data_IF_295131587804
#
_entry.id   IF_295131587804
#
_cell.length_a   1.000
_cell.length_b   1.000
_cell.length_c   1.000
_cell.angle_alpha   90.00
_cell.angle_beta   90.00
_cell.angle_gamma   90.00
#
_symmetry.space_group_name_H-M   'P 1'
#
loop_
_entity.id
_entity.type
_entity.pdbx_description
1 polymer ?
#
# COMPACT_ATOMS: atom_id res chain seq x y z
N UNK A 1 13.58 2.30 0.81
CA UNK A 1 11.65 2.67 0.98
C UNK A 1 10.92 1.07 1.60
N UNK A 2 9.89 1.58 2.05
CA UNK A 2 9.07 0.06 2.42
C UNK A 2 8.41 0.01 0.81
N UNK A 3 7.79 -1.03 0.46
CA UNK A 3 7.13 -1.50 -1.16
C UNK A 3 5.93 -2.78 -0.27
N UNK A 4 4.34 -2.60 -0.45
CA UNK A 4 3.29 -3.61 -0.59
C UNK A 4 3.37 -4.72 -1.72
N UNK A 5 4.15 -5.69 -1.81
CA UNK A 5 3.59 -6.89 -2.47
C UNK A 5 2.44 -6.80 -2.55
N UNK A 6 0.56 -6.74 -2.93
CA UNK A 6 -0.26 -7.08 -2.84
C UNK A 6 -0.30 -8.45 -3.97
N UNK A 7 -0.70 -9.37 -3.14
CA UNK A 7 -0.98 -10.62 -3.46
C UNK A 7 -1.67 -11.04 -4.40
N UNK A 8 -2.19 -11.62 -5.63
CA UNK A 8 -3.38 -12.41 -6.09
C UNK A 8 -4.70 -12.69 -5.18
N UNK A 9 -5.88 -12.30 -5.98
CA UNK A 9 -6.68 -12.70 -5.33
C UNK A 9 -6.82 -14.37 -5.24
N UNK A 10 -6.81 -14.78 -3.84
CA UNK A 10 -7.29 -16.19 -3.85
C UNK A 10 -8.89 -16.02 -3.13
N UNK A 11 -9.65 -16.94 -3.86
CA UNK A 11 -10.79 -17.41 -3.50
C UNK A 11 -11.63 -16.35 -2.38
N UNK A 12 -12.26 -15.19 -2.44
CA UNK A 12 -13.59 -14.37 -1.76
C UNK A 12 -12.81 -14.41 -0.31
N UNK A 13 -10.80 -14.37 0.13
CA UNK A 13 -10.21 -14.18 1.42
C UNK A 13 -10.06 -12.32 1.49
N UNK A 14 -10.11 -12.06 2.63
CA UNK A 14 -9.27 -10.72 2.62
C UNK A 14 -7.99 -10.68 2.05
N UNK A 15 -7.72 -8.92 1.58
CA UNK A 15 -6.90 -8.81 0.77
C UNK A 15 -5.17 -9.03 1.83
N UNK A 16 -4.54 -9.85 1.25
CA UNK A 16 -3.23 -10.35 1.62
C UNK A 16 -2.16 -9.72 1.56
N UNK A 17 -1.11 -9.16 1.43
CA UNK A 17 0.29 -8.09 1.21
C UNK A 17 1.41 -8.83 1.72
N UNK A 18 2.67 -8.85 1.07
CA UNK A 18 3.95 -8.46 2.05
C UNK A 18 4.66 -6.96 2.03
N UNK A 19 4.71 -6.67 3.23
CA UNK A 19 5.75 -6.06 3.60
C UNK A 19 6.84 -5.69 3.30
N UNK A 20 7.95 -5.14 2.23
CA UNK A 20 9.11 -5.39 1.90
C UNK A 20 10.00 -4.20 2.22
N UNK A 21 11.02 -3.94 2.79
CA UNK A 21 12.46 -3.07 2.86
C UNK A 21 13.00 -2.85 2.08
N UNK A 22 13.15 -2.02 0.83
CA UNK A 22 13.95 -1.95 -0.14
C UNK A 22 14.80 -0.82 -0.15
N UNK A 23 15.95 -1.01 0.03
CA UNK A 23 17.33 -0.16 -0.63
C UNK A 23 17.69 -0.49 -1.43
N UNK A 24 17.76 1.08 -2.08
CA UNK A 24 18.50 0.78 -3.60
C UNK A 24 18.07 0.36 -4.61
N UNK A 25 16.83 -0.24 -4.85
CA UNK A 25 16.28 -1.12 -5.79
C UNK A 25 16.08 -0.14 -7.26
N UNK A 26 16.39 -0.45 -8.34
CA UNK A 26 15.34 0.53 -9.10
C UNK A 26 14.54 -0.40 -9.20
N UNK A 27 13.28 0.35 -9.21
CA UNK A 27 11.82 -0.30 -9.34
C UNK A 27 11.22 0.21 -10.80
N UNK A 28 11.22 -0.73 -11.40
CA UNK A 28 10.79 -0.27 -12.76
C UNK A 28 9.54 -0.61 -13.07
N UNK A 29 8.82 -1.75 -11.94
CA UNK A 29 7.72 -2.06 -11.41
C UNK A 29 6.87 -1.43 -10.36
N UNK A 30 7.58 -0.45 -9.15
CA UNK A 30 6.55 -0.05 -8.48
C UNK A 30 5.71 1.04 -8.80
N UNK A 31 4.50 0.79 -8.93
CA UNK A 31 2.89 1.78 -8.72
C UNK A 31 3.36 2.38 -7.25
N UNK A 32 2.72 3.76 -7.54
CA UNK A 32 2.87 5.01 -5.93
C UNK A 32 1.04 4.77 -6.71
N UNK A 33 0.33 4.40 -4.86
CA UNK A 33 -1.07 4.65 -5.34
C UNK A 33 -1.33 5.64 -4.65
N UNK A 34 -2.39 6.95 -5.18
CA UNK A 34 -2.96 8.05 -4.80
C UNK A 34 -4.26 8.02 -4.45
N UNK A 35 -4.75 8.32 -3.37
CA UNK A 35 -6.20 8.00 -2.89
C UNK A 35 -6.77 8.90 -1.88
N UNK A 36 -8.31 9.19 -2.05
CA UNK A 36 -9.09 9.96 -1.01
C UNK A 36 -8.91 9.80 0.31
N UNK A 37 -7.99 9.73 1.43
CA UNK A 37 -8.13 8.63 3.04
C UNK A 37 -9.05 8.41 3.71
N UNK A 38 -10.23 9.61 2.73
CA UNK A 38 -11.68 9.26 3.52
C UNK A 38 -11.79 9.66 4.77
N UNK A 39 -13.10 9.77 5.33
CA UNK A 39 -13.29 9.58 6.62
C UNK A 39 -12.52 8.48 7.61
N UNK A 40 -12.25 8.75 8.62
CA UNK A 40 -11.46 7.43 9.26
C UNK A 40 -12.18 6.84 10.03
N UNK A 41 -13.03 6.27 9.24
CA UNK A 41 -13.92 4.69 9.46
C UNK A 41 -13.52 3.48 9.35
N UNK A 42 -12.25 3.45 10.04
CA UNK A 42 -11.83 1.92 10.69
C UNK A 42 -12.85 0.89 10.13
N UNK A 43 -12.62 0.28 9.49
CA UNK A 43 -14.01 -1.24 9.38
C UNK A 43 -12.75 -2.32 10.28
N UNK A 44 -13.20 -3.69 10.17
CA UNK A 44 -13.13 -4.93 10.65
C UNK A 44 -11.59 -4.85 10.09
N UNK A 45 -10.52 -6.06 10.24
CA UNK A 45 -9.45 -5.90 9.89
C UNK A 45 -9.88 -6.57 8.20
N UNK A 46 -9.36 -6.00 7.19
CA UNK A 46 -9.39 -6.18 5.54
C UNK A 46 -7.94 -6.87 4.71
N UNK A 47 -6.87 -5.99 5.63
CA UNK A 47 -5.68 -6.60 5.53
C UNK A 47 -4.88 -7.67 5.93
N UNK A 48 -4.80 -8.30 5.57
CA UNK A 48 -3.14 -9.47 6.32
C UNK A 48 -2.13 -8.78 5.72
N UNK A 49 -1.25 -8.81 6.85
CA UNK A 49 0.41 -8.75 6.30
C UNK A 49 1.14 -9.91 6.47
N UNK A 50 1.50 -10.82 5.64
CA UNK A 50 2.37 -11.80 5.50
C UNK A 50 3.27 -12.22 6.74
N UNK A 51 3.78 -11.02 7.52
CA UNK A 51 4.40 -10.98 8.57
C UNK A 51 3.69 -11.08 10.09
N UNK A 52 2.38 -11.66 9.86
CA UNK A 52 1.62 -11.86 10.78
C UNK A 52 0.94 -11.07 12.00
N UNK A 53 0.75 -9.62 10.83
CA UNK A 53 0.68 -8.06 11.08
C UNK A 53 -0.36 -8.29 10.71
N UNK A 54 -1.92 -7.80 11.33
CA UNK A 54 -3.15 -7.14 10.93
C UNK A 54 -3.48 -5.61 10.87
N UNK A 55 -3.25 -4.92 9.86
CA UNK A 55 -3.30 -3.69 9.69
C UNK A 55 -5.05 -3.35 9.40
N UNK A 56 -5.21 -2.45 10.34
CA UNK A 56 -7.11 -2.14 9.65
C UNK A 56 -6.61 -0.51 8.65
N UNK A 57 -7.60 -0.76 8.04
CA UNK A 57 -7.58 0.28 6.61
C UNK A 57 -8.81 0.96 6.76
N UNK A 58 -8.88 1.97 6.00
CA UNK A 58 -10.00 2.79 5.55
C UNK A 58 -10.68 1.66 5.03
N UNK A 59 -12.09 1.86 5.14
CA UNK A 59 -13.08 1.30 4.20
C UNK A 59 -12.67 1.63 2.45
N UNK A 60 -12.48 2.84 2.71
CA UNK A 60 -12.00 3.40 0.88
C UNK A 60 -10.88 2.88 0.41
N UNK A 61 -9.59 2.41 1.26
CA UNK A 61 -8.36 1.65 1.31
C UNK A 61 -8.83 0.40 0.33
N UNK A 62 -9.38 0.05 1.53
CA UNK A 62 -9.53 -1.98 1.49
C UNK A 62 -10.16 -1.90 0.13
N UNK A 63 -11.27 -1.29 0.00
CA UNK A 63 -12.10 -1.01 -1.06
C UNK A 63 -11.03 -1.33 -2.73
N UNK A 64 -10.38 0.37 -2.72
CA UNK A 64 -9.46 0.25 -3.66
C UNK A 64 -8.05 -1.05 -4.04
N UNK A 65 -7.78 -1.58 -2.55
CA UNK A 65 -6.84 -2.21 -2.64
C UNK A 65 -7.73 -3.84 -3.06
N UNK A 66 -8.48 -3.90 -3.43
CA UNK A 66 -9.24 -5.30 -3.30
C UNK A 66 -9.57 -5.18 -4.86
N UNK A 67 -10.01 -4.23 -5.68
CA UNK A 67 -10.10 -3.23 -7.01
C UNK A 67 -8.58 -3.82 -7.95
N UNK A 68 -7.52 -3.25 -7.39
CA UNK A 68 -6.34 -3.48 -7.31
C UNK A 68 -5.89 -4.75 -7.85
N UNK A 69 -6.06 -5.80 -7.05
CA UNK A 69 -5.55 -7.14 -7.19
C UNK A 69 -5.72 -8.00 -8.53
N UNK A 70 -4.61 -8.34 -9.22
CA UNK A 70 -4.60 -9.22 -10.17
C UNK A 70 -4.92 -10.61 -10.07
N UNK A 71 -5.21 -11.66 -10.53
CA UNK A 71 -6.05 -12.80 -10.88
C UNK A 71 -5.41 -13.99 -10.72
N UNK A 72 -3.94 -13.37 -10.62
CA UNK A 72 -2.90 -14.41 -11.19
C UNK A 72 -1.22 -14.03 -10.77
N UNK A 73 -1.62 -12.49 -10.53
CA UNK A 73 0.15 -12.34 -9.99
C UNK A 73 -0.15 -11.19 -9.24
N UNK A 74 1.20 -11.02 -8.58
CA UNK A 74 1.04 -9.76 -7.39
C UNK A 74 1.12 -8.57 -8.09
N UNK A 75 1.18 -7.70 -7.82
CA UNK A 75 1.67 -6.17 -7.95
C UNK A 75 1.92 -5.58 -6.79
N UNK A 76 3.26 -4.73 -7.22
CA UNK A 76 4.36 -3.92 -6.45
C UNK A 76 3.65 -2.65 -6.12
N UNK A 77 3.20 -1.95 -4.67
CA UNK A 77 2.45 -0.81 -4.43
C UNK A 77 3.25 -0.10 -3.74
N UNK A 78 3.34 1.10 -3.65
CA UNK A 78 3.67 2.55 -2.53
C UNK A 78 2.39 2.94 -2.33
N UNK A 79 2.06 2.17 -1.12
CA UNK A 79 0.82 3.17 -0.29
C UNK A 79 1.24 4.02 0.92
N UNK A 80 1.01 5.00 1.26
CA UNK A 80 1.27 5.75 2.38
C UNK A 80 1.08 4.64 3.33
N UNK A 81 -0.31 4.60 3.74
CA UNK A 81 -0.95 4.25 4.57
C UNK A 81 -0.46 2.88 5.51
N UNK A 82 0.52 2.14 4.67
CA UNK A 82 1.16 0.59 4.58
C UNK A 82 2.36 1.06 5.12
N UNK A 83 2.96 1.60 3.94
CA UNK A 83 4.76 1.63 3.92
C UNK A 83 5.18 2.50 4.43
N UNK A 84 4.52 4.00 5.24
CA UNK A 84 4.80 4.63 6.13
C UNK A 84 4.58 3.96 7.49
N UNK A 85 5.51 3.88 8.95
CA UNK A 85 5.10 3.48 9.98
C UNK A 85 4.28 4.90 10.68
N UNK A 86 3.18 4.55 10.65
CA UNK A 86 1.82 5.93 11.13
C UNK A 86 2.02 6.51 12.32
N UNK A 87 2.79 5.39 13.50
CA UNK A 87 3.40 5.64 14.64
C UNK A 87 4.39 6.19 15.10
N UNK A 88 5.28 6.24 14.16
CA UNK A 88 6.61 6.40 14.34
C UNK A 88 6.94 8.10 13.76
N UNK A 89 6.82 9.34 14.58
CA UNK A 89 6.39 10.57 13.94
C UNK A 89 7.84 10.82 13.31
N UNK A 90 8.78 10.43 13.78
CA UNK A 90 10.19 11.10 13.04
C UNK A 90 10.21 10.34 11.92
N UNK A 91 10.27 9.37 11.58
CA UNK A 91 10.06 8.28 10.57
C UNK A 91 9.09 8.90 9.62
N UNK A 92 8.10 9.03 10.16
CA UNK A 92 6.42 9.76 8.63
C UNK A 92 6.99 10.78 8.89
N UNK A 93 7.64 11.97 9.21
CA UNK A 93 8.03 13.26 8.99
C UNK A 93 9.39 13.08 7.75
N UNK A 94 10.04 12.02 7.67
CA UNK A 94 11.66 11.54 6.88
C UNK A 94 10.50 11.30 5.47
N UNK A 95 9.93 10.10 5.94
CA UNK A 95 8.75 9.72 4.30
C UNK A 95 8.24 10.46 3.87
N UNK A 96 7.23 10.96 4.31
CA UNK A 96 6.47 12.19 3.65
C UNK A 96 7.04 13.77 2.79
N UNK A 97 8.28 14.15 3.74
CA UNK A 97 9.21 14.85 2.76
C UNK A 97 9.45 13.88 1.41
N UNK A 98 10.44 12.49 1.53
CA UNK A 98 10.35 11.69 0.59
C UNK A 98 9.14 11.58 -0.76
N UNK A 99 8.19 11.82 -0.60
CA UNK A 99 6.68 11.40 -1.16
C UNK A 99 7.35 11.87 -3.12
N UNK A 100 7.09 13.05 -2.92
CA UNK A 100 7.70 13.65 -4.31
C UNK A 100 8.85 12.70 -5.18
N UNK A 101 9.87 12.02 -4.72
CA UNK A 101 10.83 11.11 -5.08
C UNK A 101 10.16 9.57 -5.16
N UNK A 102 8.85 9.35 -4.78
CA UNK A 102 8.51 8.37 -4.84
C UNK A 102 7.68 8.38 -6.22
N UNK A 103 6.57 9.07 -5.67
CA UNK A 103 5.76 9.32 -7.38
C UNK A 103 6.57 10.03 -9.01
N UNK A 104 8.11 10.29 -8.47
CA UNK A 104 8.57 11.15 -9.83
C UNK A 104 9.10 9.65 -10.12
N UNK A 105 9.40 8.39 -9.40
CA UNK A 105 10.20 7.31 -10.22
C UNK A 105 9.23 5.97 -9.77
N UNK A 106 7.90 6.46 -9.78
CA UNK A 106 7.29 5.23 -9.95
C UNK A 106 6.83 5.22 -11.24
N UNK A 107 7.02 3.55 -11.45
CA UNK A 107 6.75 3.23 -13.13
C UNK A 107 5.13 3.80 -14.14
N UNK A 108 4.19 3.64 -12.64
CA UNK A 108 2.92 4.09 -12.80
C UNK A 108 2.42 4.84 -11.66
N UNK A 109 1.60 5.98 -11.53
CA UNK A 109 0.90 6.50 -10.70
C UNK A 109 -0.63 6.21 -10.86
N UNK A 110 -1.22 5.39 -9.69
CA UNK A 110 -2.66 5.01 -9.60
C UNK A 110 -3.33 5.80 -8.99
N UNK A 111 -4.66 6.63 -9.57
CA UNK A 111 -5.34 7.20 -9.09
C UNK A 111 -7.02 6.80 -8.72
N UNK A 112 -7.44 6.87 -7.77
CA UNK A 112 -8.26 6.15 -6.97
C UNK A 112 -9.27 7.26 -6.17
N UNK A 113 -10.91 7.31 -6.82
CA UNK A 113 -11.04 8.37 -6.61
C UNK A 113 -12.63 7.90 -5.57
N UNK A 114 -12.69 7.07 -5.06
CA UNK A 114 -13.95 6.78 -4.40
C UNK A 114 -14.91 5.93 -5.22
#
# INVERSE_FOLDING_TARGET
>A
IRVVELLPREQDAPVTCRLTECYGATFDDLEAFSYVWGAPVLTEPWLTVVTDAVISLTENLSHALQALRYQHQSRYLWVDAICINQLDTTEKSHQVQNIGRIYEHASTVIVWLG
#
